data_IF_578798906954
#
_entry.id   IF_578798906954
#
_cell.length_a   1.000
_cell.length_b   1.000
_cell.length_c   1.000
_cell.angle_alpha   90.00
_cell.angle_beta   90.00
_cell.angle_gamma   90.00
#
_symmetry.space_group_name_H-M   'P 1'
#
loop_
_entity.id
_entity.type
_entity.pdbx_description
1 polymer ?
#
# COMPACT_ATOMS: atom_id res chain seq x y z
N UNK A 1 4.37 -11.49 26.26
CA UNK A 1 2.84 -10.97 26.06
C UNK A 1 2.97 -11.16 24.66
N UNK A 2 1.49 -11.46 24.68
CA UNK A 2 0.74 -12.57 23.64
C UNK A 2 0.25 -11.20 22.85
N UNK A 3 0.26 -11.48 21.33
CA UNK A 3 -0.07 -10.29 20.45
C UNK A 3 -1.53 -10.90 19.70
N UNK A 4 -2.64 -10.81 19.90
CA UNK A 4 -3.65 -11.48 19.07
C UNK A 4 -4.07 -10.13 17.55
N UNK A 5 -3.66 -10.36 16.54
CA UNK A 5 -4.22 -9.56 15.07
C UNK A 5 -5.76 -10.15 15.10
N UNK A 6 -6.55 -8.97 15.38
CA UNK A 6 -7.92 -8.66 15.49
C UNK A 6 -8.22 -7.69 13.72
N UNK A 7 -8.85 -8.77 12.85
CA UNK A 7 -9.24 -8.37 11.48
C UNK A 7 -10.87 -8.28 11.68
N UNK A 8 -11.48 -6.90 11.90
CA UNK A 8 -13.42 -7.54 11.80
C UNK A 8 -13.38 -5.80 11.45
N UNK A 9 -14.46 -6.09 10.98
CA UNK A 9 -15.54 -4.42 10.78
C UNK A 9 -15.22 -4.26 12.83
N UNK A 10 -15.22 -2.72 12.28
CA UNK A 10 -15.65 -1.87 13.92
C UNK A 10 -16.57 -2.65 14.60
N UNK A 11 -17.50 -2.65 13.73
CA UNK A 11 -19.04 -2.73 14.79
C UNK A 11 -18.84 -4.39 15.22
N UNK A 12 -17.58 -5.23 14.90
CA UNK A 12 -18.02 -6.50 15.45
C UNK A 12 -16.75 -6.84 16.46
N UNK A 13 -16.63 -5.99 16.68
CA UNK A 13 -15.22 -5.99 17.48
C UNK A 13 -15.28 -7.10 18.95
N UNK A 14 -16.41 -6.48 19.59
CA UNK A 14 -17.18 -6.75 20.55
C UNK A 14 -17.20 -8.23 20.67
N UNK A 15 -18.11 -8.76 19.28
CA UNK A 15 -18.20 -10.25 19.32
C UNK A 15 -17.28 -11.19 18.73
N UNK A 16 -16.12 -10.51 18.50
CA UNK A 16 -14.64 -11.34 17.89
C UNK A 16 -14.13 -11.31 19.19
N UNK A 17 -14.19 -10.59 19.93
CA UNK A 17 -13.28 -10.78 21.12
C UNK A 17 -14.01 -11.57 22.44
N UNK A 18 -15.33 -12.01 22.41
CA UNK A 18 -15.89 -12.88 23.03
C UNK A 18 -15.97 -14.08 22.42
N UNK A 19 -15.65 -14.49 20.99
CA UNK A 19 -15.65 -15.57 19.99
C UNK A 19 -14.15 -16.46 20.65
N UNK A 20 -12.98 -15.48 20.65
CA UNK A 20 -11.70 -15.61 21.12
C UNK A 20 -11.96 -16.31 22.29
N UNK A 21 -12.43 -16.00 23.30
CA UNK A 21 -12.66 -16.40 24.81
C UNK A 21 -12.35 -15.59 25.67
N UNK A 22 -12.07 -14.29 25.35
CA UNK A 22 -11.66 -13.08 26.46
C UNK A 22 -13.27 -12.79 27.04
N UNK A 23 -12.74 -12.88 28.76
CA UNK A 23 -13.66 -12.85 29.54
C UNK A 23 -14.13 -11.15 29.40
N UNK A 24 -15.34 -11.15 29.73
CA UNK A 24 -16.31 -9.61 30.16
C UNK A 24 -15.21 -9.36 31.29
N UNK A 25 -14.93 -7.81 31.35
CA UNK A 25 -13.55 -7.11 31.98
C UNK A 25 -12.24 -7.69 32.00
N UNK A 26 -12.00 -8.14 31.13
CA UNK A 26 -10.41 -8.17 30.35
C UNK A 26 -10.31 -6.65 30.49
N UNK A 27 -8.89 -6.07 30.74
CA UNK A 27 -8.62 -4.80 30.06
C UNK A 27 -7.91 -5.43 28.75
N UNK A 28 -8.05 -4.94 27.53
CA UNK A 28 -7.24 -5.03 26.65
C UNK A 28 -6.70 -3.76 25.69
N UNK A 29 -5.76 -3.73 25.19
CA UNK A 29 -4.35 -2.54 25.18
C UNK A 29 -5.32 -2.62 23.08
N UNK A 30 -5.54 -2.10 22.17
CA UNK A 30 -6.34 -2.02 21.41
C UNK A 30 -5.10 -1.02 20.01
N UNK A 31 -4.92 -1.70 19.27
CA UNK A 31 -4.27 -0.65 17.64
C UNK A 31 -5.22 -0.86 17.01
N UNK A 32 -5.64 0.41 16.57
CA UNK A 32 -6.32 0.78 15.31
C UNK A 32 -5.49 1.30 13.94
N UNK A 33 -5.76 0.50 13.32
CA UNK A 33 -4.95 1.19 11.57
C UNK A 33 -6.27 1.25 10.47
N UNK A 34 -6.23 2.54 10.40
CA UNK A 34 -6.80 3.08 9.30
C UNK A 34 -6.74 3.61 8.27
N UNK A 35 -6.62 2.37 7.22
CA UNK A 35 -6.37 2.42 5.88
C UNK A 35 -7.10 3.23 5.16
N UNK A 36 -6.18 4.67 4.71
CA UNK A 36 -7.11 5.42 3.96
C UNK A 36 -6.81 5.05 2.55
N UNK A 37 -7.27 4.65 1.63
CA UNK A 37 -7.41 4.51 0.40
C UNK A 37 -8.87 3.29 -0.23
N UNK A 38 -9.33 2.60 0.68
CA UNK A 38 -10.39 1.65 0.13
C UNK A 38 -11.04 1.95 -0.93
N UNK A 39 -11.79 3.30 -0.70
CA UNK A 39 -12.83 4.25 -1.25
C UNK A 39 -12.17 5.63 -1.98
N UNK A 40 -11.05 5.85 -1.75
CA UNK A 40 -10.43 7.07 -2.33
C UNK A 40 -10.31 6.43 -3.74
N UNK A 41 -11.22 7.12 -4.74
CA UNK A 41 -10.88 6.68 -6.23
C UNK A 41 -9.46 7.37 -6.18
N UNK A 42 -8.32 6.62 -6.47
CA UNK A 42 -7.09 6.75 -6.67
C UNK A 42 -7.35 8.23 -7.51
N UNK A 43 -7.14 9.30 -7.18
CA UNK A 43 -6.95 10.84 -7.94
C UNK A 43 -6.43 10.98 -9.14
N UNK A 44 -5.07 9.74 -9.17
CA UNK A 44 -4.67 9.21 -10.93
C UNK A 44 -5.51 8.89 -11.57
N UNK A 45 -6.33 7.55 -11.32
CA UNK A 45 -7.36 7.15 -12.15
C UNK A 45 -9.03 8.12 -12.24
N UNK A 46 -9.25 8.85 -11.42
CA UNK A 46 -10.22 10.42 -11.93
C UNK A 46 -9.18 11.32 -13.14
N UNK A 47 -8.06 11.57 -12.93
CA UNK A 47 -7.30 12.62 -13.69
C UNK A 47 -7.22 11.74 -15.07
N UNK A 48 -6.69 10.49 -14.84
CA UNK A 48 -7.13 9.67 -16.14
C UNK A 48 -8.08 9.51 -17.19
N UNK A 49 -9.73 9.56 -16.18
CA UNK A 49 -10.44 9.09 -16.67
C UNK A 49 -11.11 10.86 -17.38
N UNK A 50 -10.58 11.61 -16.45
CA UNK A 50 -11.01 13.11 -17.32
C UNK A 50 -9.95 13.62 -18.34
N UNK A 51 -8.94 12.64 -18.64
CA UNK A 51 -8.41 13.31 -19.70
C UNK A 51 -7.20 14.23 -19.19
N UNK A 52 -6.84 14.70 -17.87
CA UNK A 52 -5.96 15.34 -17.42
C UNK A 52 -4.64 14.83 -18.10
N UNK A 53 -4.67 13.40 -18.37
CA UNK A 53 -3.34 13.13 -19.16
C UNK A 53 -2.95 12.83 -20.54
N UNK A 54 -3.91 13.34 -20.99
CA UNK A 54 -4.10 13.40 -22.46
C UNK A 54 -2.76 14.35 -22.96
N UNK A 55 -2.15 15.41 -22.31
CA UNK A 55 -1.35 16.04 -22.90
C UNK A 55 0.39 15.18 -22.45
N UNK A 56 0.31 14.18 -21.90
CA UNK A 56 1.48 13.48 -21.61
C UNK A 56 1.45 12.44 -23.06
N UNK A 57 0.74 12.06 -23.91
CA UNK A 57 0.71 11.69 -24.98
C UNK A 57 1.48 12.30 -26.32
N UNK A 58 0.90 13.88 -26.26
CA UNK A 58 1.87 14.60 -27.22
C UNK A 58 3.74 14.78 -26.84
N UNK A 59 4.16 14.46 -25.24
CA UNK A 59 5.30 14.91 -24.87
C UNK A 59 6.54 13.87 -25.79
N UNK A 60 7.29 14.30 -26.44
CA UNK A 60 8.45 13.36 -27.08
C UNK A 60 9.26 12.50 -26.07
N UNK A 61 9.21 11.40 -25.93
CA UNK A 61 10.26 10.68 -25.80
C UNK A 61 11.69 11.22 -25.65
N UNK A 62 11.82 11.61 -23.85
CA UNK A 62 13.11 12.67 -23.72
C UNK A 62 14.08 11.55 -23.40
N UNK A 63 13.89 10.57 -23.09
CA UNK A 63 15.13 9.01 -23.59
C UNK A 63 14.40 8.19 -24.08
N UNK A 64 15.93 7.36 -24.99
CA UNK A 64 15.62 6.43 -25.51
C UNK A 64 15.96 4.95 -25.17
N UNK A 65 15.78 3.67 -25.46
CA UNK A 65 16.42 2.77 -25.26
C UNK A 65 17.76 2.58 -25.20
N UNK A 66 18.19 3.31 -25.81
CA UNK A 66 19.67 3.56 -26.28
C UNK A 66 20.56 4.31 -24.80
N UNK A 67 19.51 5.24 -24.39
CA UNK A 67 20.40 5.56 -23.37
C UNK A 67 20.56 5.08 -21.51
N UNK A 68 19.29 3.95 -21.66
CA UNK A 68 19.42 2.91 -20.61
C UNK A 68 20.65 1.93 -20.61
N UNK A 69 21.47 1.77 -21.64
CA UNK A 69 22.95 1.19 -21.63
C UNK A 69 23.57 1.12 -20.81
N UNK A 70 23.84 1.48 -19.32
CA UNK A 70 24.33 1.33 -18.48
C UNK A 70 25.46 0.67 -18.78
N UNK A 71 26.91 1.07 -19.26
CA UNK A 71 27.98 0.38 -19.15
C UNK A 71 28.58 0.49 -17.86
N UNK A 72 27.98 -0.42 -17.37
CA UNK A 72 28.74 -1.24 -16.07
C UNK A 72 30.29 -1.58 -16.39
N UNK A 73 31.26 -0.74 -15.78
CA UNK A 73 32.78 -0.91 -16.20
C UNK A 73 33.08 -2.32 -15.48
N UNK A 74 33.64 -3.07 -16.25
CA UNK A 74 33.91 -4.69 -15.79
C UNK A 74 34.98 -4.62 -14.10
N UNK A 75 33.65 -5.21 -13.36
CA UNK A 75 34.92 -5.34 -12.12
C UNK A 75 35.92 -6.34 -11.83
N UNK A 76 36.74 -5.57 -11.56
CA UNK A 76 38.40 -6.24 -11.57
C UNK A 76 38.08 -7.75 -10.61
N UNK A 77 38.56 -8.84 -11.24
CA UNK A 77 38.61 -9.75 -10.91
C UNK A 77 39.33 -9.76 -9.57
N UNK A 78 38.94 -9.68 -8.53
CA UNK A 78 40.01 -9.95 -7.19
C UNK A 78 40.14 -11.51 -7.13
N UNK A 79 41.80 -12.06 -8.00
CA UNK A 79 42.47 -13.06 -7.16
C UNK A 79 43.06 -13.28 -5.96
#
# INVERSE_FOLDING_TARGET
>A
MGRIALDAEAGQVSAELARRGIAAGTRVHVVVEVVEGADALPMAAIAQAGGAFDWLADEPDLYSDADLAESAPPRPRTG
#
